data_IF_332938102294
#
_entry.id   IF_332938102294
#
_cell.length_a   1.000
_cell.length_b   1.000
_cell.length_c   1.000
_cell.angle_alpha   90.00
_cell.angle_beta   90.00
_cell.angle_gamma   90.00
#
_symmetry.space_group_name_H-M   'P 1'
#
loop_
_entity.id
_entity.type
_entity.pdbx_description
1 polymer ?
#
# COMPACT_ATOMS: atom_id res chain seq x y z
N UNK A 1 -0.40 -29.51 -2.26
CA UNK A 1 0.57 -29.70 -0.99
C UNK A 1 2.10 -29.86 -1.53
N UNK A 2 2.55 -30.87 -2.61
CA UNK A 2 3.74 -31.20 -3.04
C UNK A 2 4.53 -29.20 -3.67
N UNK A 3 3.93 -28.37 -4.48
CA UNK A 3 4.05 -27.39 -5.03
C UNK A 3 4.14 -26.49 -3.66
N UNK A 4 3.54 -26.15 -2.81
CA UNK A 4 3.88 -25.35 -1.57
C UNK A 4 5.03 -25.49 -0.74
N UNK A 5 5.22 -27.13 -0.69
CA UNK A 5 6.76 -27.41 -0.51
C UNK A 5 7.82 -27.01 -0.99
N UNK A 6 7.92 -27.56 -2.30
CA UNK A 6 8.67 -26.94 -3.29
C UNK A 6 8.40 -24.97 -2.76
N UNK A 7 8.05 -24.78 -2.42
CA UNK A 7 8.04 -22.80 -2.66
C UNK A 7 8.90 -22.41 -1.32
N UNK A 8 8.54 -23.23 -0.11
CA UNK A 8 8.93 -23.07 1.02
C UNK A 8 11.04 -23.23 0.85
N UNK A 9 10.85 -24.62 0.26
CA UNK A 9 12.36 -24.95 -0.10
C UNK A 9 13.50 -23.99 -1.14
N UNK A 10 12.81 -23.43 -1.71
CA UNK A 10 13.27 -22.32 -2.82
C UNK A 10 13.22 -21.35 -1.98
N UNK A 11 12.13 -20.71 -1.22
CA UNK A 11 13.04 -19.66 -0.14
C UNK A 11 14.15 -19.55 0.81
N UNK A 12 14.18 -21.23 0.98
CA UNK A 12 15.66 -20.84 1.97
C UNK A 12 16.87 -21.34 0.89
N UNK A 13 16.57 -22.40 0.16
CA UNK A 13 17.94 -22.60 -0.72
C UNK A 13 17.58 -22.67 -2.31
N UNK A 14 17.73 -21.49 -3.10
CA UNK A 14 17.11 -21.30 -4.31
C UNK A 14 17.74 -21.72 -5.37
N UNK A 15 18.71 -22.36 -4.65
CA UNK A 15 20.42 -22.97 -5.62
C UNK A 15 19.88 -24.90 -6.16
N UNK A 16 18.67 -24.77 -5.61
CA UNK A 16 18.49 -26.39 -6.07
C UNK A 16 17.99 -26.58 -6.95
N UNK A 17 17.01 -25.44 -7.28
CA UNK A 17 15.88 -25.55 -8.83
C UNK A 17 16.26 -24.67 -9.74
N UNK A 18 17.18 -23.92 -9.88
CA UNK A 18 17.52 -22.71 -10.46
C UNK A 18 17.65 -22.79 -12.10
N UNK A 19 18.26 -23.85 -12.34
CA UNK A 19 18.01 -24.47 -13.56
C UNK A 19 16.74 -24.76 -14.47
N UNK A 20 15.99 -25.43 -13.22
CA UNK A 20 14.88 -25.87 -13.69
C UNK A 20 13.86 -24.94 -13.58
N UNK A 21 13.38 -23.95 -14.20
CA UNK A 21 12.02 -23.39 -14.65
C UNK A 21 11.19 -23.65 -15.24
N UNK A 22 11.94 -24.31 -16.19
CA UNK A 22 10.97 -24.49 -16.94
C UNK A 22 10.14 -25.87 -16.39
N UNK A 23 10.34 -26.70 -15.60
CA UNK A 23 9.57 -27.92 -14.86
C UNK A 23 8.07 -27.16 -14.38
N UNK A 24 7.82 -26.09 -14.04
CA UNK A 24 6.94 -25.20 -13.01
C UNK A 24 5.88 -24.63 -14.61
N UNK A 25 6.79 -24.53 -15.99
CA UNK A 25 5.56 -23.93 -16.66
C UNK A 25 4.52 -24.66 -16.82
N UNK A 26 3.14 -23.57 -16.77
CA UNK A 26 2.37 -24.03 -16.59
C UNK A 26 1.48 -24.65 -17.96
N UNK A 27 0.58 -25.95 -17.83
CA UNK A 27 -0.10 -26.56 -18.75
C UNK A 27 -1.28 -26.26 -18.98
N UNK A 28 -1.80 -26.12 -20.11
CA UNK A 28 -3.31 -25.70 -20.34
C UNK A 28 -4.11 -26.61 -19.58
N UNK A 29 -4.10 -27.78 -19.05
CA UNK A 29 -4.96 -28.86 -18.25
C UNK A 29 -4.72 -28.68 -16.73
N UNK A 30 -3.76 -28.10 -16.14
CA UNK A 30 -3.85 -28.08 -14.82
C UNK A 30 -4.76 -27.22 -14.42
N UNK A 31 -5.08 -27.52 -13.00
CA UNK A 31 -5.97 -27.03 -12.23
C UNK A 31 -5.50 -25.45 -11.57
N UNK A 32 -6.58 -24.43 -12.09
CA UNK A 32 -6.19 -22.81 -11.42
C UNK A 32 -5.23 -23.17 -9.97
N UNK A 33 -5.94 -23.64 -8.89
CA UNK A 33 -4.87 -23.19 -8.01
C UNK A 33 -3.27 -24.04 -8.20
N UNK A 34 -3.15 -25.15 -9.40
CA UNK A 34 -1.76 -25.02 -9.82
C UNK A 34 -0.98 -24.47 -10.37
N UNK A 35 -1.47 -23.98 -11.21
CA UNK A 35 -0.93 -22.81 -12.34
C UNK A 35 -0.95 -21.66 -11.24
N UNK A 36 -1.37 -21.05 -10.05
CA UNK A 36 -1.09 -20.04 -9.17
C UNK A 36 0.42 -20.37 -8.67
N UNK A 37 0.28 -21.50 -8.08
CA UNK A 37 1.51 -21.97 -6.82
C UNK A 37 2.26 -22.09 -8.10
N UNK A 38 2.65 -22.53 -9.18
CA UNK A 38 3.30 -22.96 -10.37
C UNK A 38 4.26 -21.46 -10.71
N UNK A 39 3.13 -20.41 -11.29
CA UNK A 39 3.10 -18.78 -11.24
C UNK A 39 4.13 -18.56 -10.04
N UNK A 40 3.97 -18.29 -8.60
CA UNK A 40 4.82 -18.13 -7.45
C UNK A 40 5.85 -18.57 -8.15
N UNK A 41 6.65 -20.01 -7.67
CA UNK A 41 8.17 -20.44 -7.76
C UNK A 41 8.25 -20.11 -9.25
N UNK A 42 7.63 -20.12 -10.58
CA UNK A 42 8.33 -19.00 -11.85
C UNK A 42 9.44 -18.16 -11.41
N UNK A 43 8.50 -17.08 -10.31
CA UNK A 43 8.83 -15.97 -10.37
C UNK A 43 9.82 -15.63 -9.43
N UNK A 44 10.13 -16.53 -8.51
CA UNK A 44 11.08 -16.43 -7.19
C UNK A 44 12.12 -17.35 -7.49
N UNK A 45 12.05 -17.96 -8.97
CA UNK A 45 13.14 -18.55 -10.05
C UNK A 45 13.83 -17.83 -10.95
N UNK A 46 13.26 -16.88 -11.32
CA UNK A 46 13.36 -16.20 -12.35
C UNK A 46 14.53 -15.38 -12.44
N UNK A 47 15.47 -15.96 -12.53
CA UNK A 47 17.31 -14.59 -13.48
C UNK A 47 17.53 -14.28 -14.22
N UNK A 48 18.48 -13.25 -14.32
CA UNK A 48 19.19 -12.87 -15.22
C UNK A 48 18.96 -13.61 -16.53
N UNK A 49 19.60 -14.91 -16.72
CA UNK A 49 19.54 -15.94 -18.07
C UNK A 49 18.40 -16.98 -18.12
N UNK A 50 17.09 -16.59 -17.53
CA UNK A 50 15.49 -17.37 -17.45
C UNK A 50 14.82 -16.32 -17.68
N UNK A 51 15.28 -15.02 -17.43
CA UNK A 51 13.99 -14.25 -17.62
C UNK A 51 13.15 -14.34 -18.78
N UNK A 52 13.34 -14.08 -19.97
CA UNK A 52 12.90 -14.03 -21.02
C UNK A 52 12.19 -15.52 -21.63
N UNK A 53 12.84 -16.51 -21.20
CA UNK A 53 11.67 -17.71 -21.19
C UNK A 53 10.43 -17.31 -20.33
N UNK A 54 10.47 -17.02 -19.13
CA UNK A 54 9.36 -16.89 -17.82
C UNK A 54 8.73 -15.62 -18.31
N UNK A 55 8.84 -14.18 -19.11
CA UNK A 55 8.50 -13.41 -19.32
C UNK A 55 7.54 -13.76 -20.88
N UNK A 56 7.90 -14.57 -21.59
CA UNK A 56 7.10 -15.13 -22.60
C UNK A 56 6.32 -16.42 -22.78
N UNK A 57 6.25 -16.99 -21.47
CA UNK A 57 5.42 -18.12 -20.85
C UNK A 57 4.40 -16.82 -20.17
N UNK A 58 4.61 -16.01 -19.46
CA UNK A 58 3.70 -15.04 -18.58
C UNK A 58 3.10 -14.03 -19.30
N UNK A 59 3.10 -13.85 -20.75
CA UNK A 59 2.84 -12.76 -21.78
C UNK A 59 1.58 -13.78 -21.94
N UNK A 60 1.97 -14.80 -22.44
CA UNK A 60 1.04 -16.54 -23.46
C UNK A 60 0.10 -16.69 -22.04
N UNK A 61 0.46 -16.36 -20.62
CA UNK A 61 -0.91 -16.77 -19.68
C UNK A 61 -1.38 -15.62 -19.54
N UNK A 62 -1.07 -14.33 -19.32
CA UNK A 62 -2.11 -13.36 -19.51
C UNK A 62 -3.03 -12.70 -20.43
N UNK A 63 -3.30 -13.80 -21.81
CA UNK A 63 -4.00 -13.61 -22.77
C UNK A 63 -4.52 -15.43 -22.45
N UNK A 64 -5.30 -15.84 -21.62
CA UNK A 64 -6.08 -16.73 -20.73
C UNK A 64 -7.37 -16.33 -20.30
N UNK A 65 -8.05 -17.43 -20.62
CA UNK A 65 -9.62 -16.88 -20.60
C UNK A 65 -9.66 -17.05 -18.88
N UNK A 66 -9.15 -17.43 -17.62
CA UNK A 66 -9.17 -17.28 -16.56
C UNK A 66 -8.86 -15.82 -15.65
N UNK A 67 -9.76 -15.00 -15.42
CA UNK A 67 -9.23 -13.53 -14.83
C UNK A 67 -8.60 -13.20 -13.72
N UNK A 68 -8.45 -14.13 -12.64
CA UNK A 68 -7.80 -14.14 -11.83
C UNK A 68 -6.78 -14.71 -12.28
N UNK A 69 -5.81 -15.32 -13.10
CA UNK A 69 -4.93 -16.41 -13.29
C UNK A 69 -3.98 -15.13 -14.31
N UNK A 70 -5.02 -14.73 -15.31
CA UNK A 70 -4.01 -13.44 -15.36
C UNK A 70 -3.73 -12.04 -15.20
N UNK A 71 -4.29 -11.94 -14.38
CA UNK A 71 -4.50 -10.26 -13.07
C UNK A 71 -3.14 -10.80 -12.87
N UNK A 72 -3.00 -12.26 -12.02
CA UNK A 72 -1.68 -13.20 -11.22
C UNK A 72 -0.71 -12.99 -11.87
N UNK A 73 -0.80 -13.32 -13.40
CA UNK A 73 0.36 -13.25 -14.45
C UNK A 73 0.94 -11.69 -15.24
N UNK A 74 0.19 -11.20 -15.25
CA UNK A 74 0.40 -9.43 -15.10
C UNK A 74 0.97 -8.97 -13.82
N UNK A 75 0.98 -9.53 -12.67
CA UNK A 75 1.65 -8.95 -11.62
C UNK A 75 2.86 -9.40 -11.24
N UNK A 76 3.17 -10.86 -11.70
CA UNK A 76 4.43 -10.95 -11.93
C UNK A 76 5.38 -11.08 -13.07
N UNK A 77 4.56 -10.43 -13.78
CA UNK A 77 5.86 -9.48 -14.96
C UNK A 77 6.17 -8.90 -13.99
N UNK A 78 5.35 -7.45 -13.20
CA UNK A 78 6.24 -6.56 -12.41
C UNK A 78 6.79 -7.06 -11.38
N UNK A 79 6.62 -8.41 -10.80
CA UNK A 79 7.78 -8.63 -9.83
C UNK A 79 8.84 -9.25 -10.53
N UNK A 80 8.87 -9.55 -11.58
CA UNK A 80 10.43 -9.44 -12.29
C UNK A 80 10.86 -8.90 -12.50
N UNK A 81 10.39 -7.07 -13.13
CA UNK A 81 10.72 -5.72 -13.34
C UNK A 81 11.36 -5.19 -12.26
N UNK A 82 10.34 -5.64 -10.87
CA UNK A 82 11.41 -4.85 -9.82
C UNK A 82 12.53 -5.60 -9.18
N UNK A 83 12.29 -6.98 -9.52
CA UNK A 83 13.44 -8.03 -8.79
C UNK A 83 14.85 -8.21 -9.78
N UNK A 84 14.66 -7.70 -11.30
CA UNK A 84 15.60 -8.18 -11.54
C UNK A 84 15.63 -6.84 -13.22
N UNK A 85 16.69 -5.83 -12.48
CA UNK A 85 16.90 -4.96 -12.72
C UNK A 85 17.50 -4.85 -14.75
N UNK A 86 18.14 -5.86 -15.05
CA UNK A 86 18.50 -5.98 -16.40
C UNK A 86 17.24 -6.44 -17.46
N UNK A 87 16.04 -6.97 -16.63
CA UNK A 87 14.56 -7.33 -17.11
C UNK A 87 13.99 -6.07 -17.35
N UNK A 88 14.08 -5.06 -16.37
CA UNK A 88 13.05 -4.26 -16.34
C UNK A 88 12.46 -3.58 -17.61
N UNK A 89 13.16 -2.71 -18.59
CA UNK A 89 12.87 -2.51 -19.89
C UNK A 89 12.04 -3.61 -20.42
N UNK A 90 12.43 -4.77 -20.64
CA UNK A 90 11.67 -6.19 -21.46
C UNK A 90 10.31 -6.27 -21.08
N UNK A 91 10.02 -6.48 -19.16
CA UNK A 91 8.79 -6.51 -18.78
C UNK A 91 8.29 -5.04 -19.13
N UNK A 92 8.68 -4.12 -19.13
CA UNK A 92 8.04 -2.94 -19.57
C UNK A 92 7.21 -2.59 -20.71
N UNK A 93 8.40 -3.10 -21.66
CA UNK A 93 7.81 -3.51 -23.31
C UNK A 93 6.53 -4.59 -23.15
N UNK A 94 6.57 -5.49 -22.41
CA UNK A 94 5.41 -6.57 -22.28
C UNK A 94 4.07 -6.11 -21.67
N UNK A 95 4.54 -5.26 -20.79
CA UNK A 95 3.14 -4.47 -20.16
C UNK A 95 2.22 -3.54 -21.55
N UNK A 96 3.20 -3.05 -22.05
CA UNK A 96 2.75 -1.79 -22.87
C UNK A 96 2.00 -2.65 -24.14
N UNK A 97 2.43 -3.46 -24.69
CA UNK A 97 1.60 -4.77 -25.37
C UNK A 97 0.27 -5.25 -25.03
N UNK A 98 0.45 -5.54 -23.62
CA UNK A 98 -0.59 -6.25 -22.89
C UNK A 98 -1.63 -4.87 -23.23
N UNK A 99 -1.21 -3.80 -22.47
CA UNK A 99 -1.70 -2.77 -22.31
C UNK A 99 -2.92 -2.44 -24.06
N UNK A 100 -1.78 -2.54 -25.14
CA UNK A 100 -2.49 -2.23 -26.13
C UNK A 100 -3.71 -3.43 -26.66
N UNK A 101 -3.70 -4.50 -25.86
CA UNK A 101 -4.70 -5.32 -26.08
C UNK A 101 -6.00 -5.15 -25.87
N UNK A 102 -6.00 -3.26 -25.03
CA UNK A 102 -7.48 -2.62 -25.03
C UNK A 102 -8.35 -3.55 -23.85
N UNK A 103 -7.90 -5.01 -23.52
CA UNK A 103 -8.60 -5.59 -22.52
C UNK A 103 -9.02 -5.69 -21.39
N UNK A 104 -9.96 -4.48 -20.52
CA UNK A 104 -10.28 -3.92 -19.64
C UNK A 104 -9.29 -4.28 -18.10
N UNK A 105 -9.66 -5.77 -17.50
CA UNK A 105 -8.88 -5.83 -16.37
C UNK A 105 -7.51 -6.16 -16.87
N UNK A 106 -7.20 -6.43 -18.11
CA UNK A 106 -5.49 -6.76 -18.24
C UNK A 106 -4.87 -5.28 -18.26
N UNK A 107 -5.54 -4.25 -18.76
CA UNK A 107 -4.67 -2.84 -18.79
C UNK A 107 -5.11 -2.26 -17.47
N UNK A 108 -5.62 -2.66 -16.35
CA UNK A 108 -6.12 -2.14 -14.80
C UNK A 108 -5.04 -2.77 -14.10
N UNK A 109 -5.03 -4.17 -14.26
CA UNK A 109 -3.89 -4.60 -13.63
C UNK A 109 -2.10 -4.33 -14.05
N UNK A 110 -2.14 -3.80 -15.46
CA UNK A 110 -0.68 -3.07 -15.96
C UNK A 110 -0.91 -1.91 -15.27
N UNK A 111 -1.85 -1.31 -15.04
CA UNK A 111 -1.47 -0.18 -14.87
C UNK A 111 -1.09 -0.26 -13.33
N UNK A 112 -1.22 -0.84 -12.50
CA UNK A 112 -1.24 -0.76 -11.14
C UNK A 112 0.24 -1.37 -11.00
N UNK A 113 0.82 -2.31 -11.63
CA UNK A 113 2.18 -2.64 -12.16
C UNK A 113 3.00 -1.88 -12.27
N UNK A 114 2.92 -1.19 -13.41
CA UNK A 114 3.81 0.23 -13.82
C UNK A 114 3.94 1.49 -13.21
N UNK A 115 2.70 1.35 -12.29
CA UNK A 115 2.78 1.98 -11.07
C UNK A 115 4.08 1.96 -9.48
N UNK A 116 5.06 0.97 -10.03
CA UNK A 116 5.06 0.00 -8.94
C UNK A 116 7.13 -0.26 -9.43
N UNK A 117 6.41 -0.25 -10.91
CA UNK A 117 7.71 -0.20 -11.58
C UNK A 117 8.36 1.04 -11.73
N UNK A 118 7.50 2.59 -11.34
CA UNK A 118 7.76 3.76 -11.56
C UNK A 118 8.22 4.22 -10.16
N UNK A 119 7.88 3.40 -9.27
CA UNK A 119 8.62 3.90 -7.90
C UNK A 119 9.98 2.36 -7.99
N UNK A 120 9.98 1.78 -8.31
CA UNK A 120 11.16 1.07 -8.07
C UNK A 120 12.59 1.65 -8.73
N UNK A 121 11.80 2.18 -9.92
CA UNK A 121 12.88 3.11 -11.18
C UNK A 121 12.80 4.60 -11.16
N UNK A 122 12.54 5.57 -10.69
CA UNK A 122 12.45 6.97 -10.90
C UNK A 122 12.89 7.73 -12.06
N UNK A 123 11.58 7.81 -12.75
CA UNK A 123 12.44 8.89 -13.87
C UNK A 123 13.05 7.88 -14.96
N UNK A 124 12.81 6.79 -15.22
CA UNK A 124 13.46 5.57 -15.93
C UNK A 124 12.42 5.83 -17.30
N UNK A 125 11.38 5.43 -17.13
CA UNK A 125 10.03 5.21 -18.16
C UNK A 125 9.33 5.78 -18.19
N UNK A 126 9.81 7.10 -18.44
CA UNK A 126 8.44 8.13 -18.52
C UNK A 126 7.74 8.49 -19.90
N UNK A 127 8.26 7.22 -20.78
CA UNK A 127 7.80 7.56 -22.21
C UNK A 127 6.90 6.93 -22.29
N UNK A 128 6.40 5.98 -21.74
CA UNK A 128 5.02 5.33 -20.87
C UNK A 128 3.94 6.13 -20.57
N UNK A 129 4.16 7.06 -20.10
CA UNK A 129 2.59 7.76 -19.54
C UNK A 129 1.89 8.52 -20.55
N UNK A 130 2.13 8.84 -21.73
CA UNK A 130 1.07 9.32 -23.08
C UNK A 130 0.43 8.09 -23.63
N UNK A 131 0.63 7.09 -23.24
CA UNK A 131 0.14 5.47 -23.58
C UNK A 131 -0.66 5.00 -22.36
N UNK A 132 -0.46 5.27 -20.64
CA UNK A 132 -1.46 5.32 -20.07
C UNK A 132 -2.46 6.21 -19.46
N UNK A 133 -2.04 7.37 -19.84
CA UNK A 133 -3.29 8.25 -20.18
C UNK A 133 -4.33 8.43 -21.62
N UNK A 134 -4.39 7.78 -23.05
CA UNK A 134 -5.00 7.21 -23.66
C UNK A 134 -6.02 6.29 -23.04
N UNK A 135 -5.65 5.06 -21.99
CA UNK A 135 -6.31 4.51 -21.70
C UNK A 135 -7.53 4.59 -20.53
N UNK A 136 -7.28 5.79 -20.30
CA UNK A 136 -8.01 6.36 -18.87
C UNK A 136 -9.23 5.59 -19.04
N UNK A 137 -10.17 5.90 -19.80
CA UNK A 137 -11.77 5.30 -19.66
C UNK A 137 -12.05 3.61 -19.53
N UNK A 138 -10.46 3.11 -19.59
CA UNK A 138 -10.79 1.77 -19.16
C UNK A 138 -10.93 1.25 -18.19
N UNK A 139 -10.49 2.49 -16.70
CA UNK A 139 -9.98 2.20 -14.84
C UNK A 139 -11.23 2.32 -14.79
N UNK A 140 -11.92 0.98 -14.42
CA UNK A 140 -13.29 1.09 -13.47
C UNK A 140 -12.76 0.44 -12.24
N UNK A 141 -11.63 -0.05 -12.20
CA UNK A 141 -11.47 -0.56 -10.47
C UNK A 141 -10.53 0.42 -10.00
N UNK A 142 -10.96 0.80 -8.60
CA UNK A 142 -10.55 1.98 -8.06
C UNK A 142 -8.60 1.72 -7.71
N UNK A 143 -8.48 0.51 -7.31
CA UNK A 143 -7.03 0.32 -7.24
C UNK A 143 -5.93 0.65 -8.70
N UNK A 144 -6.83 0.65 -9.77
CA UNK A 144 -6.05 1.38 -11.14
C UNK A 144 -6.58 2.43 -11.29
N UNK A 145 -7.21 2.92 -10.76
CA UNK A 145 -7.56 4.65 -10.52
C UNK A 145 -7.04 4.72 -9.95
N UNK A 146 -6.69 4.74 -8.40
CA UNK A 146 -5.76 5.43 -7.77
C UNK A 146 -3.97 5.38 -7.56
N UNK A 147 -4.02 3.86 -8.61
CA UNK A 147 -2.46 4.34 -9.17
C UNK A 147 -2.29 4.84 -10.43
N UNK A 148 -3.22 5.42 -11.11
CA UNK A 148 -2.92 6.45 -12.19
C UNK A 148 -2.95 7.30 -11.89
N UNK A 149 -3.67 8.10 -10.76
CA UNK A 149 -4.06 9.15 -10.25
C UNK A 149 -2.93 9.29 -9.75
N UNK A 150 -1.96 8.57 -9.14
CA UNK A 150 -0.43 8.33 -8.21
C UNK A 150 0.35 8.74 -9.50
N UNK A 151 0.64 8.32 -10.37
CA UNK A 151 1.41 8.24 -11.54
C UNK A 151 1.18 10.12 -12.37
N UNK A 152 -0.18 10.32 -12.52
CA UNK A 152 -0.52 11.83 -12.84
C UNK A 152 -0.05 12.85 -11.77
N UNK A 153 -0.12 12.65 -10.65
CA UNK A 153 0.75 13.77 -9.94
C UNK A 153 2.28 13.48 -9.26
N UNK A 154 2.50 12.27 -9.42
CA UNK A 154 3.97 11.89 -9.11
C UNK A 154 4.71 12.74 -10.61
N UNK A 155 4.17 12.79 -11.69
CA UNK A 155 4.73 13.18 -13.20
C UNK A 155 3.81 14.04 -13.76
N UNK A 156 3.41 15.05 -12.94
CA UNK A 156 2.71 16.33 -13.22
C UNK A 156 3.46 17.12 -14.01
N UNK A 157 4.89 17.40 -14.32
CA UNK A 157 5.77 18.41 -14.72
C UNK A 157 5.63 17.89 -16.18
N UNK A 158 5.87 16.38 -16.93
CA UNK A 158 5.57 15.81 -18.02
C UNK A 158 4.84 15.32 -18.99
N UNK A 159 3.22 15.94 -17.99
CA UNK A 159 1.93 15.59 -18.64
C UNK A 159 1.42 16.64 -18.86
N UNK A 160 1.06 17.66 -20.30
CA UNK A 160 0.69 18.66 -20.22
C UNK A 160 -0.71 19.00 -19.98
N UNK A 161 -1.54 17.94 -20.05
CA UNK A 161 -2.91 18.67 -19.83
C UNK A 161 -3.18 17.75 -18.40
N UNK A 162 -2.47 17.73 -17.37
CA UNK A 162 -2.41 17.39 -16.13
C UNK A 162 -3.50 17.83 -15.30
N UNK A 163 -4.09 18.90 -15.38
CA UNK A 163 -4.85 19.56 -14.87
C UNK A 163 -6.27 19.15 -15.00
N UNK A 164 -6.95 19.17 -16.34
CA UNK A 164 -7.47 18.11 -17.44
C UNK A 164 -8.39 17.02 -16.72
N UNK A 165 -6.98 16.14 -16.82
CA UNK A 165 -7.62 14.61 -16.31
C UNK A 165 -7.75 14.51 -15.04
N UNK A 166 -6.94 15.95 -13.94
CA UNK A 166 -7.57 15.31 -12.49
C UNK A 166 -8.68 16.01 -12.62
N UNK A 167 -9.01 16.97 -13.20
CA UNK A 167 -10.60 17.74 -12.86
C UNK A 167 -11.70 16.70 -13.54
N UNK A 168 -11.79 15.81 -14.00
CA UNK A 168 -12.39 14.83 -14.74
C UNK A 168 -13.01 14.17 -13.48
N UNK A 169 -11.11 13.24 -12.83
CA UNK A 169 -11.58 13.05 -11.80
C UNK A 169 -12.03 13.15 -10.65
N UNK A 170 -12.19 14.47 -10.45
CA UNK A 170 -12.52 15.49 -9.75
C UNK A 170 -14.10 15.35 -9.27
N UNK A 171 -14.57 15.30 -10.73
CA UNK A 171 -16.15 15.47 -10.66
C UNK A 171 -16.85 13.86 -10.08
N UNK A 172 -16.27 13.45 -10.37
CA UNK A 172 -16.80 11.79 -9.31
C UNK A 172 -16.27 11.71 -7.52
N UNK A 173 -15.21 12.40 -7.56
CA UNK A 173 -14.72 12.60 -5.81
C UNK A 173 -16.11 12.38 -5.36
N UNK A 174 -16.81 12.72 -4.65
CA UNK A 174 -17.81 12.33 -3.56
C UNK A 174 -18.04 10.46 -4.12
N UNK A 175 -18.13 10.25 -4.75
CA UNK A 175 -18.90 8.89 -5.09
C UNK A 175 -17.63 8.10 -5.22
N UNK A 176 -16.18 8.29 -4.97
CA UNK A 176 -15.22 7.46 -4.99
C UNK A 176 -14.83 6.86 -3.88
N UNK A 177 -13.99 5.42 -3.75
CA UNK A 177 -13.79 5.54 -2.83
C UNK A 177 -12.72 6.09 -1.86
N UNK A 178 -12.67 5.83 -0.74
CA UNK A 178 -11.34 6.70 0.31
C UNK A 178 -10.08 6.47 -0.64
N UNK A 179 -9.68 5.51 -0.93
CA UNK A 179 -7.83 5.25 -1.14
C UNK A 179 -8.22 5.77 -2.73
N UNK A 180 -9.23 6.30 -3.33
CA UNK A 180 -9.18 6.88 -5.14
C UNK A 180 -8.83 8.10 -4.62
N UNK A 181 -9.92 8.45 -3.40
CA UNK A 181 -10.38 10.34 -2.72
C UNK A 181 -8.78 10.67 -2.12
N UNK A 182 -7.97 10.02 -1.40
CA UNK A 182 -6.55 10.31 -1.01
C UNK A 182 -5.84 10.34 -1.63
N UNK A 183 -5.50 9.63 -2.95
CA UNK A 183 -4.62 9.74 -4.09
C UNK A 183 -5.24 11.36 -4.80
N UNK A 184 -6.01 11.41 -5.15
CA UNK A 184 -6.58 12.46 -5.95
C UNK A 184 -6.18 13.45 -4.86
N UNK A 185 -6.60 14.06 -3.69
CA UNK A 185 -5.72 14.95 -2.88
C UNK A 185 -4.77 15.10 -3.11
N UNK A 186 -3.66 14.13 -3.32
CA UNK A 186 -2.18 14.24 -2.77
C UNK A 186 -1.88 14.51 -4.56
N UNK A 187 -2.95 14.00 -5.09
CA UNK A 187 -2.18 14.20 -6.83
C UNK A 187 -2.33 15.60 -6.89
N UNK A 188 -3.61 16.46 -6.80
CA UNK A 188 -3.74 17.69 -6.62
C UNK A 188 -2.82 18.63 -6.34
N UNK A 189 -2.33 18.37 -4.89
CA UNK A 189 -1.64 19.08 -3.97
C UNK A 189 -0.11 18.98 -4.64
N UNK A 190 0.33 17.92 -5.23
CA UNK A 190 1.30 18.04 -6.11
C UNK A 190 1.88 18.91 -7.74
N UNK A 191 0.41 18.23 -8.38
CA UNK A 191 0.32 19.35 -9.42
C UNK A 191 0.99 21.06 -9.29
N UNK A 192 -0.24 21.53 -7.75
CA UNK A 192 -0.14 22.92 -7.60
C UNK A 192 1.12 23.25 -7.13
N UNK A 193 2.31 22.54 -6.20
CA UNK A 193 3.38 22.46 -6.34
C UNK A 193 4.39 22.51 -7.28
N UNK A 194 4.21 21.67 -8.22
CA UNK A 194 4.67 21.56 -9.43
C UNK A 194 4.84 22.38 -10.27
N UNK A 195 3.88 22.95 -11.00
CA UNK A 195 2.81 24.12 -11.69
C UNK A 195 1.95 24.77 -10.85
N UNK A 196 2.36 25.87 -10.19
CA UNK A 196 1.46 27.00 -9.98
C UNK A 196 1.26 27.58 -11.01
N UNK A 197 -0.43 27.46 -10.93
CA UNK A 197 -1.20 28.23 -12.01
C UNK A 197 -2.77 28.21 -11.79
N UNK A 198 -3.69 29.09 -11.70
CA UNK A 198 -4.56 29.37 -11.31
C UNK A 198 -5.59 27.99 -11.44
N UNK A 199 -5.75 27.25 -12.68
CA UNK A 199 -6.45 26.53 -12.58
C UNK A 199 -5.89 24.83 -11.76
N UNK A 200 -4.58 24.59 -11.50
CA UNK A 200 -3.98 23.66 -10.18
C UNK A 200 -4.67 24.74 -8.70
N UNK A 201 -4.82 25.72 -8.74
CA UNK A 201 -4.99 26.23 -7.24
C UNK A 201 -6.77 26.07 -7.34
N UNK A 202 -7.09 26.19 -8.37
CA UNK A 202 -9.12 26.18 -8.09
C UNK A 202 -9.06 24.37 -7.96
N UNK A 203 -8.42 23.59 -8.64
CA UNK A 203 -8.56 22.31 -7.71
C UNK A 203 -8.34 22.01 -6.88
N UNK A 204 -7.21 22.32 -6.35
CA UNK A 204 -6.64 22.45 -4.36
C UNK A 204 -7.82 22.47 -3.61
N UNK A 205 -8.25 23.81 -3.68
CA UNK A 205 -9.39 24.65 -3.29
C UNK A 205 -10.51 23.40 -2.95
N UNK A 206 -10.79 23.52 -4.38
CA UNK A 206 -12.22 21.89 -4.62
C UNK A 206 -12.19 20.90 -3.79
N UNK A 207 -11.24 20.43 -3.70
CA UNK A 207 -10.53 18.95 -3.47
C UNK A 207 -10.03 19.08 -1.95
N UNK A 208 -9.61 20.36 -1.28
CA UNK A 208 -9.71 20.57 0.00
C UNK A 208 -11.19 20.83 0.61
N UNK A 209 -12.13 21.55 -0.14
CA UNK A 209 -13.22 21.61 0.62
C UNK A 209 -14.02 19.84 0.77
N UNK A 210 -14.21 19.47 -0.13
CA UNK A 210 -14.99 18.55 -0.50
C UNK A 210 -14.13 17.78 0.86
N UNK A 211 -12.60 17.10 0.98
CA UNK A 211 -12.13 16.21 1.75
C UNK A 211 -12.31 17.04 3.59
N UNK A 212 -12.70 18.23 3.73
CA UNK A 212 -12.75 18.68 4.75
C UNK A 212 -14.41 19.16 5.85
N UNK A 213 -14.96 19.16 4.77
CA UNK A 213 -16.50 19.23 4.76
C UNK A 213 -17.06 18.07 4.28
N UNK A 214 -17.11 17.31 3.59
CA UNK A 214 -18.13 16.77 2.82
C UNK A 214 -17.99 15.37 3.44
N UNK A 215 -16.57 14.54 3.58
CA UNK A 215 -16.66 13.69 4.12
C UNK A 215 -16.45 12.93 4.83
N UNK A 216 -16.98 11.75 5.37
CA UNK A 216 -17.18 10.85 6.43
C UNK A 216 -16.08 10.01 6.66
N UNK A 217 -14.74 10.40 6.15
CA UNK A 217 -13.64 9.61 6.71
C UNK A 217 -12.24 10.54 7.03
N UNK A 218 -12.34 10.02 8.42
CA UNK A 218 -11.57 10.75 9.32
C UNK A 218 -9.91 10.98 8.48
N UNK A 219 -9.40 9.38 8.21
CA UNK A 219 -7.67 9.76 7.52
C UNK A 219 -8.24 10.47 6.48
N UNK A 220 -9.01 10.83 5.35
CA UNK A 220 -8.99 11.93 4.41
C UNK A 220 -9.02 13.39 5.15
N UNK A 221 -10.48 13.77 6.30
CA UNK A 221 -10.21 14.49 6.46
C UNK A 221 -8.78 15.20 7.31
N UNK A 222 -8.38 14.71 7.82
CA UNK A 222 -7.09 14.63 8.85
C UNK A 222 -6.19 15.04 7.85
N UNK A 223 -5.77 14.35 6.75
CA UNK A 223 -4.67 14.73 5.42
C UNK A 223 -5.11 16.24 5.28
N UNK A 224 -6.27 16.11 4.67
CA UNK A 224 -6.81 17.92 4.28
C UNK A 224 -6.08 18.79 5.21
N UNK A 225 -6.76 18.62 6.39
CA UNK A 225 -6.60 19.69 7.27
C UNK A 225 -4.96 19.94 7.56
N UNK A 226 -3.74 18.89 7.17
CA UNK A 226 -2.33 18.19 6.84
C UNK A 226 -1.89 19.85 5.89
N UNK A 227 -2.25 19.13 4.57
CA UNK A 227 -1.81 19.71 3.29
C UNK A 227 -3.08 21.30 3.71
N UNK A 228 -3.44 21.28 4.25
CA UNK A 228 -4.33 23.20 4.37
C UNK A 228 -2.93 23.80 5.06
N UNK A 229 -2.79 23.18 6.29
CA UNK A 229 -1.83 23.90 7.11
C UNK A 229 -0.80 24.00 6.62
N UNK A 230 0.13 23.14 5.70
CA UNK A 230 1.54 22.76 5.44
C UNK A 230 1.36 24.14 4.33
N UNK A 231 0.42 24.39 3.30
CA UNK A 231 0.49 25.22 2.07
C UNK A 231 0.24 26.61 2.81
N UNK A 232 -0.61 27.17 3.50
CA UNK A 232 -0.72 27.96 4.29
C UNK A 232 0.20 28.82 4.98
N UNK A 233 0.82 27.87 6.17
CA UNK A 233 2.13 28.11 6.70
C UNK A 233 3.11 28.40 5.88
N UNK A 234 4.11 27.82 5.09
CA UNK A 234 5.05 27.71 4.17
C UNK A 234 5.30 26.83 2.95
N UNK A 235 5.07 27.68 1.89
CA UNK A 235 4.88 26.65 0.74
C UNK A 235 6.36 26.58 0.49
N UNK A 236 7.08 27.00 0.52
CA UNK A 236 9.06 25.81 0.10
C UNK A 236 8.71 24.55 1.37
N UNK A 237 8.57 25.11 2.36
CA UNK A 237 8.73 23.84 3.46
C UNK A 237 7.45 22.74 3.06
N UNK A 238 6.33 22.87 2.31
CA UNK A 238 5.39 22.31 1.78
C UNK A 238 5.90 21.52 0.62
N UNK A 239 6.86 22.00 -0.39
CA UNK A 239 6.96 21.61 -1.16
C UNK A 239 8.19 20.80 -1.07
N UNK A 240 8.93 20.75 -0.03
CA UNK A 240 10.58 19.81 0.31
C UNK A 240 9.66 18.50 1.06
N UNK A 241 8.96 18.59 1.68
CA UNK A 241 8.04 17.81 2.26
C UNK A 241 7.32 16.52 1.34
N UNK A 242 6.42 17.17 0.71
CA UNK A 242 5.35 16.62 -0.50
C UNK A 242 5.74 16.36 -1.39
N UNK A 243 7.52 16.64 -2.07
CA UNK A 243 8.08 16.28 -3.27
C UNK A 243 9.07 15.52 -3.16
N UNK A 244 9.53 15.36 -1.32
CA UNK A 244 10.55 14.49 -0.87
C UNK A 244 10.70 13.27 -1.73
N UNK A 245 11.64 13.01 -2.01
CA UNK A 245 12.38 11.36 -2.69
C UNK A 245 11.63 10.72 -1.77
N UNK A 246 10.26 9.52 -2.57
CA UNK A 246 9.92 8.55 -1.62
C UNK A 246 11.34 7.71 -1.78
N UNK A 247 11.22 6.31 -0.58
CA UNK A 247 11.82 5.38 -0.67
C UNK A 247 11.30 4.23 -1.65
N UNK A 248 12.72 3.66 -2.05
CA UNK A 248 12.40 3.01 -3.25
C UNK A 248 11.63 1.79 -2.87
N UNK A 249 10.88 1.09 -4.08
CA UNK A 249 10.42 0.02 -3.06
C UNK A 249 11.34 -1.49 -3.48
N UNK A 250 12.01 -2.26 -2.34
CA UNK A 250 12.56 -3.39 -2.23
C UNK A 250 11.79 -4.80 -2.93
N UNK A 251 12.60 -5.43 -4.20
CA UNK A 251 11.63 -6.68 -4.12
C UNK A 251 11.81 -7.53 -2.60
N UNK A 252 10.60 -7.27 -1.50
CA UNK A 252 10.03 -8.78 -1.18
C UNK A 252 9.48 -8.94 -1.91
N UNK A 253 10.43 -10.04 -2.56
CA UNK A 253 10.11 -11.75 -2.58
C UNK A 253 9.35 -12.13 -1.35
N UNK A 254 7.88 -12.20 -1.98
CA UNK A 254 7.04 -12.99 -0.79
C UNK A 254 7.88 -14.26 0.35
N UNK A 255 8.59 -13.80 0.96
CA UNK A 255 9.91 -14.17 1.46
C UNK A 255 8.95 -14.24 2.71
N UNK A 256 8.28 -15.44 3.69
CA UNK A 256 8.18 -15.57 4.94
C UNK A 256 9.46 -15.10 6.06
N UNK A 257 8.69 -14.95 7.27
CA UNK A 257 9.93 -14.00 8.29
C UNK A 257 11.17 -15.52 8.26
N UNK A 258 12.57 -15.17 8.76
CA UNK A 258 13.25 -16.65 8.20
C UNK A 258 13.10 -17.68 9.65
N UNK A 259 12.57 -17.16 10.92
CA UNK A 259 12.27 -17.84 12.21
C UNK A 259 10.85 -19.13 11.30
N UNK A 260 9.75 -18.38 11.17
CA UNK A 260 8.42 -18.86 10.54
C UNK A 260 9.21 -20.12 9.41
N UNK A 261 9.62 -19.37 8.49
CA UNK A 261 9.89 -20.59 7.49
C UNK A 261 11.19 -21.76 7.87
N UNK A 262 12.18 -21.89 9.05
CA UNK A 262 12.77 -22.31 9.96
C UNK A 262 11.70 -23.92 10.18
N UNK A 263 10.62 -23.37 10.98
CA UNK A 263 9.69 -23.97 12.07
C UNK A 263 8.90 -24.72 10.79
N UNK A 264 8.43 -24.15 8.83
CA UNK A 264 7.31 -24.78 8.20
C UNK A 264 8.03 -25.68 7.97
N UNK A 265 9.87 -25.62 7.35
CA UNK A 265 10.91 -26.26 7.13
C UNK A 265 10.77 -27.23 7.54
N UNK A 266 11.11 -27.66 9.05
CA UNK A 266 11.13 -28.87 10.30
C UNK A 266 9.51 -29.43 10.01
N UNK A 267 8.66 -29.01 9.80
CA UNK A 267 6.95 -29.09 9.20
C UNK A 267 6.71 -29.31 8.05
N UNK A 268 7.60 -29.80 7.29
CA UNK A 268 7.43 -29.95 5.83
C UNK A 268 6.61 -31.32 6.07
N UNK A 269 5.50 -30.68 4.23
CA UNK A 269 4.32 -32.14 3.98
C UNK A 269 3.11 -31.90 5.06
N UNK A 270 3.42 -31.39 6.71
CA UNK A 270 2.64 -31.58 7.19
C UNK A 270 1.34 -30.11 6.64
N UNK A 271 0.24 -29.63 7.56
CA UNK A 271 -0.26 -28.48 7.51
C UNK A 271 -0.22 -27.64 7.52
N UNK A 272 0.95 -27.26 8.66
CA UNK A 272 1.78 -25.91 8.82
C UNK A 272 2.23 -25.54 7.39
N UNK A 273 3.23 -26.65 6.29
CA UNK A 273 3.49 -26.20 5.58
C UNK A 273 2.59 -25.91 3.97
N UNK A 274 1.45 -26.45 4.28
CA UNK A 274 0.37 -26.06 3.10
C UNK A 274 -0.22 -24.74 3.48
N UNK A 275 -0.58 -23.98 4.82
CA UNK A 275 -0.89 -22.80 5.07
C UNK A 275 -0.01 -21.90 5.42
N UNK A 276 1.24 -21.97 5.57
CA UNK A 276 2.77 -21.31 5.80
C UNK A 276 2.28 -20.54 7.41
N UNK A 277 1.48 -21.66 8.34
CA UNK A 277 1.42 -20.78 9.40
C UNK A 277 2.06 -22.01 10.07
N UNK A 278 2.71 -21.34 11.60
CA UNK A 278 3.25 -22.50 12.69
C UNK A 278 1.80 -23.41 12.96
N UNK A 279 2.35 -24.78 13.24
CA UNK A 279 1.14 -25.52 13.75
C UNK A 279 0.58 -24.98 15.28
N UNK A 280 1.71 -24.08 16.35
CA UNK A 280 0.91 -23.92 17.44
C UNK A 280 -0.20 -22.41 17.47
N UNK A 281 -0.33 -22.31 15.77
CA UNK A 281 -1.71 -21.39 15.75
C UNK A 281 -2.85 -22.15 15.37
N UNK A 282 -3.36 -23.24 14.97
CA UNK A 282 -4.34 -23.83 14.81
C UNK A 282 -4.11 -25.53 15.47
N UNK A 283 -3.20 -25.85 16.13
CA UNK A 283 -3.02 -26.81 17.00
C UNK A 283 -2.83 -26.91 18.96
N UNK A 284 -3.72 -26.99 19.80
CA UNK A 284 -3.49 -26.58 20.99
C UNK A 284 -2.11 -26.72 21.42
N UNK A 285 -2.07 -28.24 21.10
CA UNK A 285 -0.37 -29.08 21.68
C UNK A 285 0.62 -28.40 20.75
N UNK A 286 0.50 -28.26 19.94
CA UNK A 286 1.96 -27.71 19.11
C UNK A 286 1.85 -26.40 19.49
N UNK A 287 0.96 -25.09 20.23
CA UNK A 287 1.04 -23.80 20.76
C UNK A 287 1.68 -24.27 21.98
N UNK A 288 1.42 -24.72 22.76
CA UNK A 288 2.47 -25.29 24.27
C UNK A 288 3.82 -26.02 23.59
N UNK A 289 4.08 -26.33 23.06
CA UNK A 289 5.40 -26.82 22.54
C UNK A 289 6.31 -25.52 21.50
N UNK A 290 5.48 -24.63 20.94
CA UNK A 290 6.60 -23.92 20.13
C UNK A 290 6.74 -22.58 21.06
N UNK A 291 5.32 -22.39 22.41
CA UNK A 291 6.17 -21.32 23.71
C UNK A 291 7.10 -22.25 24.38
N UNK A 292 7.34 -23.52 24.68
CA UNK A 292 8.57 -23.72 25.30
C UNK A 292 9.98 -23.61 25.02
N UNK A 293 9.73 -23.82 23.25
CA UNK A 293 10.97 -23.82 22.18
C UNK A 293 11.29 -22.11 22.05
N UNK A 294 10.05 -21.27 22.27
CA UNK A 294 10.39 -20.25 21.88
C UNK A 294 11.09 -19.30 23.09
N UNK A 295 10.98 -19.98 24.39
CA UNK A 295 11.89 -20.08 25.76
C UNK A 295 13.32 -20.35 25.75
N UNK A 296 13.70 -20.22 23.80
CA UNK A 296 15.28 -20.57 23.94
C UNK A 296 16.21 -19.17 24.53
N UNK A 297 17.23 -19.59 24.88
CA UNK A 297 18.11 -18.90 25.91
C UNK A 297 18.00 -17.33 25.22
N UNK A 298 18.14 -16.50 25.94
CA UNK A 298 17.98 -15.38 26.02
C UNK A 298 19.32 -15.06 25.41
N UNK A 299 19.41 -13.85 24.70
CA UNK A 299 20.73 -13.33 24.51
C UNK A 299 21.93 -13.15 25.37
N UNK A 300 21.39 -12.79 26.52
CA UNK A 300 22.13 -12.95 28.00
C UNK A 300 23.14 -14.39 28.26
N UNK A 301 22.17 -15.49 28.16
CA UNK A 301 22.85 -16.65 28.14
C UNK A 301 23.90 -17.36 27.09
N UNK A 302 23.92 -16.83 26.01
CA UNK A 302 24.78 -16.69 24.69
C UNK A 302 26.07 -15.93 25.20
N UNK A 303 25.78 -14.79 25.77
CA UNK A 303 26.88 -13.50 25.98
C UNK A 303 28.06 -14.23 27.08
N UNK A 304 26.65 -15.05 28.06
CA UNK A 304 27.23 -15.47 29.54
C UNK A 304 27.84 -16.87 28.97
N UNK A 305 27.93 -17.33 28.13
CA UNK A 305 28.56 -18.73 27.66
C UNK A 305 30.19 -18.31 27.06
N UNK A 306 29.79 -17.01 26.22
CA UNK A 306 31.04 -16.29 25.53
C UNK A 306 31.64 -15.95 26.60
N UNK A 307 31.43 -15.33 27.38
CA UNK A 307 32.21 -14.92 28.38
C UNK A 307 32.90 -15.66 29.29
N UNK A 308 32.21 -16.80 29.81
CA UNK A 308 32.69 -18.01 30.37
C UNK A 308 34.08 -19.18 29.81
N UNK A 309 34.21 -18.48 28.48
CA UNK A 309 35.52 -19.72 27.58
C UNK A 309 36.26 -18.43 28.09
N UNK A 310 36.86 -17.47 28.06
CA UNK A 310 38.05 -16.28 28.26
C UNK A 310 38.91 -16.21 29.79
N UNK A 311 38.89 -17.63 30.52
CA UNK A 311 39.40 -16.93 31.35
C UNK A 311 40.61 -18.09 31.85
N UNK A 312 41.49 -17.20 30.91
CA UNK A 312 42.61 -18.51 31.11
C UNK A 312 44.02 -17.75 30.65
N UNK A 313 44.32 -16.33 31.27
CA UNK A 313 45.63 -16.24 31.37
C UNK A 313 45.52 -14.99 32.14
N UNK A 314 45.99 -15.35 33.51
CA UNK A 314 46.74 -13.24 34.42
C UNK A 314 47.66 -13.18 34.33
N UNK A 315 48.05 -12.33 33.56
CA UNK A 315 49.20 -11.40 34.15
C UNK A 315 48.76 -9.97 34.67
N UNK A 316 49.61 -9.56 36.08
CA UNK A 316 48.93 -8.89 36.85
C UNK A 316 50.24 -7.47 36.16
N UNK A 317 49.60 -6.53 35.79
CA UNK A 317 50.39 -5.29 36.15
C UNK A 317 49.81 -3.87 36.55
N UNK A 318 50.32 -3.43 37.66
CA UNK A 318 49.83 -2.83 38.85
C UNK A 318 50.05 -1.05 38.01
N UNK A 319 49.32 -0.08 38.24
CA UNK A 319 48.86 1.30 38.72
C UNK A 319 49.05 2.10 37.37
N UNK A 320 47.51 3.11 37.64
CA UNK A 320 48.07 4.76 36.62
C UNK A 320 46.64 5.22 37.19
N UNK A 321 46.16 5.67 38.22
CA UNK A 321 45.21 6.62 38.23
C UNK A 321 45.27 7.87 37.04
N UNK A 322 43.31 8.21 36.88
CA UNK A 322 43.41 9.52 36.58
C UNK A 322 41.61 10.15 35.77
N UNK A 323 40.81 9.95 36.88
CA UNK A 323 39.42 11.38 35.92
C UNK A 323 38.38 10.45 35.88
N UNK A 324 37.26 10.18 36.64
CA UNK A 324 36.38 9.89 35.91
C UNK A 324 35.48 11.09 35.46
N UNK A 325 35.15 11.40 34.07
CA UNK A 325 33.87 12.59 33.80
C UNK A 325 32.73 11.58 32.95
N UNK A 326 31.67 11.73 34.79
CA UNK A 326 30.58 11.30 34.02
C UNK A 326 30.03 11.84 32.68
N UNK A 327 29.26 10.94 31.67
CA UNK A 327 28.47 11.23 30.30
C UNK A 327 27.05 11.47 31.27
N UNK A 328 26.48 12.61 31.25
CA UNK A 328 24.80 12.55 31.49
C UNK A 328 23.83 12.26 30.30
N UNK A 329 22.97 11.40 30.91
CA UNK A 329 22.09 10.47 30.04
C UNK A 329 21.19 11.75 29.23
N UNK A 330 21.33 11.44 27.81
CA UNK A 330 20.09 11.88 27.10
C UNK A 330 19.28 11.59 27.27
N UNK A 331 18.13 12.54 27.22
CA UNK A 331 16.81 12.42 27.74
C UNK A 331 16.21 11.30 26.86
N UNK A 332 15.16 10.66 26.97
CA UNK A 332 14.35 9.92 26.26
C UNK A 332 13.21 10.63 25.86
N UNK A 333 13.50 11.06 24.37
CA UNK A 333 12.04 11.95 24.14
C UNK A 333 10.88 10.98 23.65
N UNK A 334 11.21 9.63 23.43
CA UNK A 334 10.18 8.54 22.89
C UNK A 334 9.24 7.94 24.26
N UNK A 335 9.70 7.86 25.54
CA UNK A 335 9.04 7.27 26.72
C UNK A 335 7.91 8.12 26.97
N UNK A 336 7.65 9.89 26.82
CA UNK A 336 7.13 10.30 27.08
C UNK A 336 5.65 10.64 26.41
N UNK A 337 5.55 9.66 25.31
CA UNK A 337 4.23 9.39 24.28
C UNK A 337 3.73 8.29 24.52
N UNK A 338 4.09 7.51 25.31
CA UNK A 338 3.07 6.06 25.42
C UNK A 338 2.71 5.78 26.76
N UNK A 339 2.44 6.72 27.64
CA UNK A 339 1.67 6.93 29.40
C UNK A 339 0.59 7.69 28.74
N UNK A 340 -0.24 6.16 28.11
CA UNK A 340 -1.84 7.01 28.32
C UNK A 340 -2.38 5.81 29.64
N UNK A 341 -1.77 6.08 30.57
CA UNK A 341 -2.59 5.40 31.37
C UNK A 341 -4.35 5.75 32.16
N UNK A 342 -5.18 4.68 31.69
CA UNK A 342 -6.46 4.90 31.10
C UNK A 342 -7.00 5.20 32.95
N UNK A 343 -7.78 6.18 33.01
CA UNK A 343 -8.46 6.33 34.56
C UNK A 343 -9.49 5.18 34.22
N UNK A 344 -9.25 3.92 34.97
CA UNK A 344 -10.44 2.87 35.56
C UNK A 344 -11.39 3.99 36.44
N UNK A 345 -12.81 3.60 35.72
CA UNK A 345 -13.99 3.92 36.41
C UNK A 345 -14.68 3.04 36.53
N UNK A 346 -15.34 2.85 37.54
CA UNK A 346 -15.72 1.35 37.91
C UNK A 346 -17.20 1.76 37.62
N UNK A 347 -17.81 0.93 36.88
CA UNK A 347 -19.53 0.86 36.64
C UNK A 347 -20.48 0.43 38.01
N UNK A 348 -21.67 0.85 37.77
CA UNK A 348 -22.65 0.73 38.76
C UNK A 348 -23.76 0.08 37.99
N UNK A 349 -24.11 -1.68 38.42
CA UNK A 349 -25.04 -2.24 37.84
C UNK A 349 -26.38 -1.38 38.44
N UNK A 350 -27.09 -1.46 37.34
CA UNK A 350 -28.73 -1.13 37.50
C UNK A 350 -29.50 -2.16 36.24
N UNK A 351 -30.70 -2.87 36.63
CA UNK A 351 -31.24 -3.65 36.29
C UNK A 351 -31.92 -3.24 35.00
N UNK A 352 -32.25 -4.34 34.23
CA UNK A 352 -33.35 -4.27 33.05
C UNK A 352 -34.79 -3.70 33.76
N UNK A 353 -35.82 -3.58 33.14
CA UNK A 353 -36.94 -4.39 32.78
C UNK A 353 -37.50 -4.34 31.55
N UNK A 354 -38.31 -5.71 30.75
CA UNK A 354 -38.99 -5.85 30.25
C UNK A 354 -39.89 -5.28 29.31
N UNK A 355 -41.00 -4.64 28.81
CA UNK A 355 -41.86 -5.07 28.32
C UNK A 355 -42.27 -4.47 26.60
N UNK A 356 -42.82 -5.51 26.29
CA UNK A 356 -43.68 -5.26 25.17
C UNK A 356 -44.03 -4.51 23.91
N UNK A 357 -43.66 -4.79 22.30
CA UNK A 357 -44.57 -4.51 21.51
C UNK A 357 -46.12 -3.97 21.59
N UNK A 358 -47.02 -3.34 20.74
CA UNK A 358 -47.95 -3.40 20.09
C UNK A 358 -47.30 -2.83 18.64
N UNK A 359 -47.76 -3.88 17.37
CA UNK A 359 -48.18 -3.95 16.18
C UNK A 359 -49.56 -2.60 15.48
N UNK A 360 -49.58 -2.45 14.65
CA UNK A 360 -49.74 -1.90 13.71
C UNK A 360 -51.34 -0.83 13.43
N UNK A 361 -51.08 0.14 12.65
CA UNK A 361 -52.24 0.55 11.35
C UNK A 361 -51.91 1.61 10.48
N UNK A 362 -51.79 1.29 9.77
CA UNK A 362 -52.23 2.49 8.28
C UNK A 362 -53.60 2.95 8.27
N UNK A 363 -53.97 4.21 7.65
CA UNK A 363 -54.68 4.23 6.79
C UNK A 363 -54.16 5.79 5.54
N UNK A 364 -53.84 5.14 4.46
CA UNK A 364 -55.18 5.81 3.42
C UNK A 364 -55.52 6.99 3.49
N UNK A 365 -55.11 8.23 2.53
CA UNK A 365 -55.81 9.31 1.62
C UNK A 365 -56.96 10.65 1.72
N UNK A 366 -56.11 11.00 1.23
CA UNK A 366 -56.97 12.01 0.52
C UNK A 366 -56.52 13.98 0.44
N UNK A 367 -56.61 14.34 -0.44
CA UNK A 367 -56.69 15.12 -1.13
C UNK A 367 -56.96 16.81 -0.65
N UNK A 368 -56.64 17.55 -1.26
CA UNK A 368 -57.08 18.95 -1.14
C UNK A 368 -56.07 20.28 -1.49
N UNK A 369 -56.46 20.83 -2.70
CA UNK A 369 -55.98 21.67 -3.06
C UNK A 369 -56.06 23.29 -2.66
N UNK A 370 -55.41 24.03 -2.38
CA UNK A 370 -55.43 25.20 -1.50
C UNK A 370 -54.26 26.29 -2.21
N UNK A 371 -54.99 27.08 -3.11
CA UNK A 371 -53.94 28.62 -3.06
C UNK A 371 -54.17 29.43 -2.26
N UNK A 372 -52.95 30.64 -1.99
CA UNK A 372 -52.62 31.16 -1.16
C UNK A 372 -51.44 31.79 -1.72
N UNK A 373 -51.50 32.86 -1.89
CA UNK A 373 -50.12 34.34 -2.65
C UNK A 373 -50.10 34.84 -0.99
N UNK A 374 -49.00 35.16 -0.96
CA UNK A 374 -48.39 35.85 -0.24
C UNK A 374 -46.87 36.16 0.34
N UNK A 375 -45.92 37.49 -0.39
CA UNK A 375 -45.32 38.07 0.30
C UNK A 375 -43.31 37.86 0.37
N UNK A 376 -42.62 37.77 -0.48
CA UNK A 376 -41.27 38.57 -0.62
C UNK A 376 -40.68 39.40 0.80
N UNK A 377 -39.89 38.82 1.64
CA UNK A 377 -38.69 39.30 2.22
C UNK A 377 -37.52 38.63 2.15
N UNK A 378 -36.96 39.97 0.95
CA UNK A 378 -35.20 39.18 0.94
C UNK A 378 -34.75 40.13 2.37
N UNK A 379 -33.29 38.77 2.66
CA UNK A 379 -32.54 38.99 3.54
C UNK A 379 -31.36 38.46 2.83
N UNK A 380 -30.68 39.69 2.25
CA UNK A 380 -29.55 39.45 1.37
C UNK A 380 -28.26 38.84 2.78
N UNK A 381 -28.42 37.53 2.98
CA UNK A 381 -26.55 37.27 3.36
C UNK A 381 -25.58 37.50 2.82
N UNK A 382 -24.41 38.45 2.75
CA UNK A 382 -23.31 38.48 2.15
C UNK A 382 -22.60 37.42 2.64
N UNK A 383 -22.37 37.10 0.66
CA UNK A 383 -20.88 35.92 0.79
C UNK A 383 -20.15 35.90 1.78
N UNK A 384 -20.24 35.04 2.72
CA UNK A 384 -19.12 35.08 3.94
C UNK A 384 -17.66 34.32 2.69
N UNK A 385 -16.70 35.47 3.09
CA UNK A 385 -15.22 35.44 2.31
C UNK A 385 -14.94 33.93 2.16
N UNK A 386 -14.47 32.98 1.78
CA UNK A 386 -14.10 32.00 1.56
C UNK A 386 -12.46 32.17 1.49
N UNK A 387 -12.59 31.15 2.90
CA UNK A 387 -11.11 31.89 3.89
C UNK A 387 -9.85 30.87 3.51
N UNK A 388 -10.29 29.79 2.18
CA UNK A 388 -9.58 29.10 1.17
C UNK A 388 -8.52 30.64 0.25
N UNK A 389 -9.35 31.18 -0.35
CA UNK A 389 -9.34 32.36 -1.34
C UNK A 389 -8.23 33.88 -0.71
N UNK A 390 -8.39 33.67 0.03
CA UNK A 390 -7.79 35.07 0.88
C UNK A 390 -6.03 34.25 1.08
N UNK A 391 -5.78 32.85 1.64
CA UNK A 391 -5.17 32.25 2.07
C UNK A 391 -3.86 32.35 0.60
N UNK A 392 -4.55 31.37 -0.40
CA UNK A 392 -3.43 31.78 -2.06
C UNK A 392 -3.38 32.65 -2.83
N UNK A 393 -4.19 33.61 -3.12
CA UNK A 393 -3.81 34.92 -3.85
C UNK A 393 -2.77 35.73 -3.33
N UNK A 394 -1.74 35.25 -2.12
CA UNK A 394 -0.48 35.63 -1.90
C UNK A 394 0.97 35.15 -2.57
N UNK A 395 0.80 34.27 -3.12
CA UNK A 395 1.72 33.53 -3.51
C UNK A 395 2.27 33.75 -5.79
N UNK A 396 2.20 35.18 -5.76
CA UNK A 396 2.67 35.21 -6.60
C UNK A 396 3.98 35.94 -6.74
#
# INVERSE_FOLDING_TARGET
>A
VALRCINLVIQKVPEVLEHEVRVFFCKYNDPIYVKIEKLEIMVQLAREETVDQVLLELKEYATEVDVDFVRRSVRAIGRCAVGIESAAERCVNVLIELIETRVSYVVQEAVIVIKDIFRRYPNRYESIIPTLCENLDSLDEPEARASMVWIIGEYAERIDNADEILEQFLESFPEEPSMVQLQLMTAAVKLFLKKPSERPQQLIQLVLTYSTQETDDPDLRDRAFIYWRLLSTDPEVAKNIVLAEKPVIEDRKNRLDPVLLGVLLEELGSLSSVFHKASASFVKRGRERVMREAELPSVQSVLDEQLAGEDGHVVATKDGDAGATAAQPMPDLLGDLLDLSDPVVSDPVVSDPVVSDPVVSDPVVSGGEGHGDGLIVEGSKAPEADPLADLLGGLD
#
